data_IF_079280935553
#
_entry.id   IF_079280935553
#
_cell.length_a   1.000
_cell.length_b   1.000
_cell.length_c   1.000
_cell.angle_alpha   90.00
_cell.angle_beta   90.00
_cell.angle_gamma   90.00
#
_symmetry.space_group_name_H-M   'P 1'
#
loop_
_entity.id
_entity.type
_entity.pdbx_description
1 polymer ?
#
# COMPACT_ATOMS: atom_id res chain seq x y z
N UNK A 1 13.61 -24.85 -19.49
CA UNK A 1 14.93 -25.18 -18.79
C UNK A 1 15.55 -24.19 -18.84
N UNK A 2 16.64 -23.95 -17.88
CA UNK A 2 17.16 -22.30 -17.44
C UNK A 2 18.76 -22.66 -16.35
N UNK A 3 19.68 -22.31 -16.17
CA UNK A 3 20.68 -21.81 -15.70
C UNK A 3 20.71 -21.47 -14.64
N UNK A 4 20.14 -21.45 -13.55
CA UNK A 4 20.35 -20.68 -12.11
C UNK A 4 21.91 -20.67 -11.77
N UNK A 5 22.38 -19.32 -11.46
CA UNK A 5 23.63 -18.93 -11.06
C UNK A 5 22.82 -18.11 -10.09
N UNK A 6 23.44 -18.51 -8.17
CA UNK A 6 23.10 -17.88 -6.90
C UNK A 6 24.06 -17.99 -6.44
N UNK A 7 24.45 -18.10 -4.78
CA UNK A 7 25.55 -17.62 -4.36
C UNK A 7 26.31 -19.20 -4.05
N UNK A 8 27.59 -19.09 -4.28
CA UNK A 8 28.02 -20.71 -4.27
C UNK A 8 28.45 -21.41 -5.44
N UNK A 9 27.55 -20.90 -6.39
CA UNK A 9 27.47 -21.05 -8.05
C UNK A 9 29.50 -21.23 -8.26
N UNK A 10 29.50 -22.43 -8.68
CA UNK A 10 31.16 -22.56 -9.04
C UNK A 10 31.25 -21.42 -10.61
N UNK A 11 32.68 -21.02 -10.36
CA UNK A 11 32.56 -20.06 -11.32
C UNK A 11 33.80 -19.96 -12.23
N UNK A 12 33.74 -19.30 -13.24
CA UNK A 12 34.52 -19.10 -14.46
C UNK A 12 34.77 -20.65 -15.32
N UNK A 13 34.39 -20.30 -16.09
CA UNK A 13 35.20 -21.96 -17.26
C UNK A 13 33.77 -22.70 -17.30
N UNK A 14 32.84 -22.79 -15.81
CA UNK A 14 31.74 -23.48 -16.07
C UNK A 14 30.98 -23.39 -16.51
N UNK A 15 30.11 -22.30 -16.65
CA UNK A 15 29.47 -21.54 -17.66
C UNK A 15 30.00 -21.17 -19.13
N UNK A 16 30.37 -21.48 -19.75
CA UNK A 16 31.09 -21.31 -20.97
C UNK A 16 30.75 -22.81 -21.50
N UNK A 17 31.27 -23.92 -20.48
CA UNK A 17 30.83 -25.06 -21.23
C UNK A 17 29.47 -26.14 -20.86
N UNK A 18 28.89 -25.11 -20.51
CA UNK A 18 26.89 -25.70 -20.44
C UNK A 18 26.71 -25.25 -22.05
N UNK A 19 25.60 -25.99 -21.97
CA UNK A 19 24.59 -25.53 -23.21
C UNK A 19 24.22 -24.06 -23.27
N UNK A 20 23.68 -23.53 -24.61
CA UNK A 20 23.63 -22.20 -24.95
C UNK A 20 21.81 -22.13 -24.20
N UNK A 21 21.68 -22.25 -22.51
CA UNK A 21 20.75 -21.85 -22.47
C UNK A 21 20.19 -20.57 -21.72
N UNK A 22 19.15 -20.31 -21.42
CA UNK A 22 18.74 -19.22 -20.40
C UNK A 22 19.40 -19.19 -19.52
N UNK A 23 20.10 -17.70 -18.90
CA UNK A 23 20.95 -17.34 -17.67
C UNK A 23 19.88 -16.95 -16.58
N UNK A 24 19.54 -17.40 -15.50
CA UNK A 24 18.68 -16.60 -14.28
C UNK A 24 20.09 -16.33 -13.47
N UNK A 25 19.97 -15.23 -13.16
CA UNK A 25 21.11 -14.26 -11.84
C UNK A 25 20.18 -14.22 -10.90
N UNK A 26 20.12 -14.75 -10.11
CA UNK A 26 19.48 -14.90 -8.48
C UNK A 26 20.64 -14.44 -7.16
N UNK A 27 21.45 -13.51 -6.77
CA UNK A 27 21.94 -13.42 -5.77
C UNK A 27 21.49 -12.58 -5.15
N UNK A 28 20.75 -12.92 -4.23
CA UNK A 28 19.90 -12.34 -3.10
C UNK A 28 20.50 -12.51 -1.64
N UNK A 29 21.27 -11.82 -0.61
CA UNK A 29 21.87 -11.73 0.77
C UNK A 29 20.56 -12.10 1.51
N UNK A 30 20.42 -12.99 1.97
CA UNK A 30 19.20 -13.12 3.04
C UNK A 30 20.18 -13.39 4.43
N UNK A 31 21.09 -13.05 4.60
CA UNK A 31 21.51 -12.86 6.00
C UNK A 31 22.20 -11.48 6.45
N UNK A 32 21.81 -11.00 7.40
CA UNK A 32 22.28 -9.44 7.24
C UNK A 32 23.50 -9.13 7.89
N UNK A 33 24.39 -10.20 7.91
CA UNK A 33 25.82 -10.14 7.98
C UNK A 33 26.85 -10.87 7.47
N UNK A 34 26.07 -11.10 6.11
CA UNK A 34 27.36 -12.18 5.11
C UNK A 34 27.67 -10.97 4.29
N UNK A 35 29.45 -10.79 3.93
CA UNK A 35 29.63 -9.97 3.05
C UNK A 35 29.83 -11.34 1.65
N UNK A 36 28.94 -10.50 0.76
CA UNK A 36 29.29 -11.77 -0.35
C UNK A 36 31.15 -12.26 -0.35
N UNK A 37 30.73 -13.18 -0.85
CA UNK A 37 32.24 -13.49 -1.17
C UNK A 37 33.15 -12.77 -2.36
N UNK A 38 34.21 -12.78 -2.54
CA UNK A 38 35.07 -13.07 -4.01
C UNK A 38 34.60 -13.34 -4.69
N UNK A 39 34.79 -14.86 -4.44
CA UNK A 39 34.23 -15.80 -5.30
C UNK A 39 32.76 -14.97 -6.36
N UNK A 40 32.02 -15.15 -5.31
CA UNK A 40 30.72 -14.80 -5.98
C UNK A 40 30.44 -13.59 -6.71
N UNK A 41 31.38 -12.16 -5.99
CA UNK A 41 31.35 -11.37 -6.70
C UNK A 41 31.97 -11.70 -8.46
N UNK A 42 32.79 -12.04 -8.41
CA UNK A 42 33.38 -12.76 -9.38
C UNK A 42 32.27 -13.16 -10.60
N UNK A 43 31.87 -14.60 -9.86
CA UNK A 43 30.83 -15.47 -10.84
C UNK A 43 29.72 -13.97 -10.89
N UNK A 44 29.13 -13.43 -10.44
CA UNK A 44 28.10 -12.67 -10.88
C UNK A 44 28.79 -11.63 -12.26
N UNK A 45 30.18 -10.96 -11.67
CA UNK A 45 30.42 -10.24 -12.83
C UNK A 45 30.84 -10.98 -14.24
N UNK A 46 31.48 -12.46 -13.96
CA UNK A 46 31.22 -13.13 -15.15
C UNK A 46 29.71 -13.65 -15.98
N UNK A 47 29.09 -14.04 -15.40
CA UNK A 47 27.61 -14.25 -15.36
C UNK A 47 26.97 -12.96 -16.53
N UNK A 48 27.71 -12.09 -16.09
CA UNK A 48 26.87 -10.56 -16.28
C UNK A 48 27.06 -10.45 -17.75
N UNK A 49 28.44 -10.72 -18.24
CA UNK A 49 28.98 -10.87 -19.55
C UNK A 49 28.50 -11.72 -20.75
N UNK A 50 27.91 -12.67 -20.38
CA UNK A 50 26.72 -13.57 -21.03
C UNK A 50 26.06 -12.97 -21.53
N UNK A 51 25.62 -11.75 -21.76
CA UNK A 51 24.42 -11.07 -21.72
C UNK A 51 22.87 -11.30 -22.76
N UNK A 52 23.51 -12.25 -23.93
CA UNK A 52 22.74 -12.85 -25.19
C UNK A 52 21.84 -13.72 -25.01
N UNK A 53 22.26 -14.85 -23.06
CA UNK A 53 21.96 -15.69 -22.72
C UNK A 53 21.33 -15.21 -21.55
N UNK A 54 20.98 -14.24 -21.05
CA UNK A 54 20.79 -13.52 -19.45
C UNK A 54 18.99 -13.21 -20.07
N UNK A 55 18.23 -14.08 -19.72
CA UNK A 55 16.80 -13.71 -19.38
C UNK A 55 16.18 -13.09 -18.15
N UNK A 56 17.15 -13.28 -16.30
CA UNK A 56 16.51 -12.60 -15.41
C UNK A 56 17.89 -12.20 -14.94
N UNK A 57 17.57 -11.25 -14.02
CA UNK A 57 18.41 -11.03 -13.57
C UNK A 57 17.62 -10.07 -11.73
N UNK A 58 18.14 -10.83 -10.82
CA UNK A 58 17.93 -10.18 -9.26
C UNK A 58 18.65 -10.19 -8.62
N UNK A 59 19.38 -8.79 -8.22
CA UNK A 59 20.48 -8.72 -7.26
C UNK A 59 20.07 -7.47 -6.28
N UNK A 60 20.81 -8.60 -4.91
CA UNK A 60 20.08 -7.66 -3.79
C UNK A 60 21.69 -7.66 -3.21
N UNK A 61 22.40 -6.74 -3.42
CA UNK A 61 23.80 -6.55 -3.20
C UNK A 61 24.65 -5.50 -2.42
N UNK A 62 25.74 -5.55 -1.72
CA UNK A 62 25.91 -4.39 -0.80
C UNK A 62 26.36 -3.14 -2.07
N UNK A 63 26.22 -2.03 -1.96
CA UNK A 63 26.15 -0.89 -2.52
C UNK A 63 27.52 -0.50 -3.44
N UNK A 64 29.08 -0.88 -2.82
CA UNK A 64 29.72 -0.96 -4.02
C UNK A 64 29.85 -2.50 -4.88
N UNK A 65 29.52 -3.44 -4.60
CA UNK A 65 29.70 -4.43 -5.30
C UNK A 65 28.31 -4.54 -6.43
N UNK A 66 26.92 -3.88 -5.90
CA UNK A 66 26.15 -3.45 -6.77
C UNK A 66 26.49 -2.07 -7.71
N UNK A 67 27.03 -1.58 -7.22
CA UNK A 67 27.91 -0.43 -8.79
C UNK A 67 28.89 -0.74 -9.74
N UNK A 68 29.78 -1.86 -9.13
CA UNK A 68 30.60 -2.81 -9.97
C UNK A 68 29.78 -3.17 -10.83
N UNK A 69 28.85 -3.82 -10.41
CA UNK A 69 27.87 -4.78 -11.39
C UNK A 69 26.96 -3.95 -12.47
N UNK A 70 26.90 -2.79 -11.86
CA UNK A 70 26.07 -1.86 -12.88
C UNK A 70 26.86 -1.58 -14.21
N UNK A 71 27.99 -1.19 -13.61
CA UNK A 71 28.85 -0.65 -14.53
C UNK A 71 29.54 -1.53 -15.63
N UNK A 72 29.34 -2.92 -15.61
CA UNK A 72 29.30 -4.08 -16.41
C UNK A 72 28.14 -4.07 -17.65
N UNK A 73 27.27 -3.50 -17.28
CA UNK A 73 25.41 -3.61 -18.00
C UNK A 73 25.85 -2.13 -18.88
N UNK A 74 26.93 -1.94 -19.74
CA UNK A 74 26.77 -0.73 -20.42
C UNK A 74 26.48 -1.26 -22.13
N UNK A 75 26.61 -2.40 -22.19
CA UNK A 75 25.97 -3.32 -22.97
C UNK A 75 24.71 -4.13 -23.32
N UNK A 76 23.71 -3.81 -24.54
CA UNK A 76 22.46 -4.48 -24.64
C UNK A 76 22.30 -5.73 -24.17
N UNK A 77 20.88 -5.82 -23.32
CA UNK A 77 20.60 -7.04 -23.03
C UNK A 77 19.72 -7.79 -23.75
N UNK A 78 19.47 -8.51 -24.96
CA UNK A 78 18.67 -8.52 -25.71
C UNK A 78 17.19 -9.57 -25.44
N UNK A 79 17.64 -10.24 -24.47
CA UNK A 79 16.71 -11.23 -24.34
C UNK A 79 16.29 -11.16 -22.62
N UNK A 80 16.58 -10.01 -22.05
CA UNK A 80 16.51 -10.08 -20.20
C UNK A 80 14.53 -9.55 -20.58
N UNK A 81 14.32 -10.63 -19.69
CA UNK A 81 12.58 -10.04 -19.34
C UNK A 81 12.54 -9.41 -17.74
N UNK A 82 13.47 -9.88 -16.95
CA UNK A 82 13.12 -9.79 -15.71
C UNK A 82 14.39 -9.14 -14.87
N UNK A 83 14.18 -7.71 -14.39
CA UNK A 83 15.54 -6.84 -13.71
C UNK A 83 14.80 -6.71 -12.32
N UNK A 84 15.37 -7.13 -11.53
CA UNK A 84 15.47 -6.40 -10.23
C UNK A 84 16.71 -6.14 -9.37
N UNK A 85 16.77 -5.43 -9.06
CA UNK A 85 18.22 -4.51 -8.30
C UNK A 85 17.80 -3.53 -6.98
N UNK A 86 18.63 -4.32 -5.92
CA UNK A 86 18.07 -3.25 -4.61
C UNK A 86 19.84 -3.43 -3.72
N UNK A 87 19.90 -2.21 -3.42
CA UNK A 87 20.90 -1.93 -2.24
C UNK A 87 20.73 -3.17 -1.02
N UNK A 88 21.61 -3.89 -0.45
CA UNK A 88 21.47 -4.68 1.56
C UNK A 88 21.21 -3.63 2.22
N UNK A 89 21.92 -2.05 1.99
CA UNK A 89 21.59 -1.45 2.51
C UNK A 89 20.96 0.00 2.34
N UNK A 90 20.79 1.04 3.58
CA UNK A 90 19.42 2.41 2.91
C UNK A 90 20.27 3.41 2.42
N UNK A 91 21.62 3.38 2.74
CA UNK A 91 22.81 4.42 2.15
C UNK A 91 22.61 4.62 1.07
N UNK A 92 22.95 5.97 0.90
CA UNK A 92 22.89 6.97 -0.69
C UNK A 92 24.43 6.29 -1.50
N UNK A 93 23.63 5.41 -2.60
CA UNK A 93 24.63 4.76 -3.32
C UNK A 93 24.51 5.43 -4.79
N UNK A 94 25.62 6.19 -5.18
CA UNK A 94 25.56 6.54 -6.38
C UNK A 94 25.75 5.40 -7.45
N UNK A 95 25.23 4.70 -6.85
CA UNK A 95 24.99 3.43 -8.31
C UNK A 95 23.76 3.51 -9.24
N UNK A 96 24.08 4.34 -10.17
CA UNK A 96 23.35 4.49 -11.32
C UNK A 96 23.15 3.58 -12.49
N UNK A 97 22.08 2.94 -13.14
CA UNK A 97 22.85 2.13 -14.31
C UNK A 97 23.40 3.11 -15.54
N UNK A 98 24.02 2.74 -16.61
CA UNK A 98 24.63 2.94 -17.56
C UNK A 98 23.47 3.63 -18.65
N UNK A 99 23.50 4.93 -18.99
CA UNK A 99 22.97 5.35 -20.12
C UNK A 99 22.82 4.42 -21.58
N UNK A 100 23.57 3.67 -21.35
CA UNK A 100 23.76 3.04 -22.64
C UNK A 100 23.23 1.33 -22.57
N UNK A 101 22.94 1.17 -21.15
CA UNK A 101 22.21 -0.15 -20.99
C UNK A 101 20.61 0.04 -21.55
N UNK A 102 20.36 -1.18 -22.36
CA UNK A 102 19.57 -1.53 -22.73
C UNK A 102 18.42 -2.81 -23.03
N UNK A 103 17.39 -3.41 -22.82
CA UNK A 103 16.61 -4.60 -22.60
C UNK A 103 15.34 -4.08 -23.09
N UNK A 104 15.39 -4.23 -24.63
CA UNK A 104 14.07 -4.05 -24.97
C UNK A 104 12.84 -4.88 -24.96
N UNK A 105 13.47 -6.30 -24.79
CA UNK A 105 12.42 -7.53 -24.03
C UNK A 105 12.26 -7.27 -22.37
N UNK A 106 12.13 -6.31 -22.05
CA UNK A 106 12.18 -6.06 -20.32
C UNK A 106 10.76 -5.78 -19.99
N UNK A 107 9.99 -6.81 -19.52
CA UNK A 107 8.87 -7.07 -18.87
C UNK A 107 9.01 -6.47 -17.37
N UNK A 108 9.42 -6.84 -17.07
CA UNK A 108 9.34 -7.03 -15.44
C UNK A 108 10.30 -5.71 -14.45
N UNK A 109 10.45 -5.03 -13.95
CA UNK A 109 11.50 -4.29 -13.58
C UNK A 109 11.10 -3.48 -12.08
N UNK A 110 12.17 -3.83 -11.27
CA UNK A 110 11.97 -3.87 -9.78
C UNK A 110 13.47 -2.86 -9.40
N UNK A 111 13.21 -1.59 -8.90
CA UNK A 111 14.49 -1.01 -8.51
C UNK A 111 14.25 -0.11 -7.56
N UNK A 112 14.94 -0.12 -6.67
CA UNK A 112 15.67 1.69 -6.00
C UNK A 112 15.70 2.47 -6.94
N UNK A 113 15.18 3.58 -6.72
CA UNK A 113 15.03 5.04 -7.82
C UNK A 113 16.25 5.56 -7.80
N UNK A 114 17.00 5.04 -7.07
CA UNK A 114 18.34 6.52 -6.96
C UNK A 114 19.25 5.27 -7.92
N UNK A 115 19.07 3.92 -8.32
CA UNK A 115 19.49 3.59 -9.62
C UNK A 115 19.25 4.18 -10.84
N UNK A 116 18.32 4.82 -10.64
CA UNK A 116 17.89 5.69 -12.17
C UNK A 116 18.31 7.36 -12.32
N UNK A 117 19.22 7.48 -13.32
CA UNK A 117 19.14 8.54 -13.75
C UNK A 117 18.08 9.26 -14.29
N UNK A 118 17.82 10.15 -13.76
CA UNK A 118 15.94 11.05 -14.44
C UNK A 118 16.33 11.19 -15.61
N UNK A 119 17.20 10.77 -16.74
CA UNK A 119 17.03 11.24 -18.37
C UNK A 119 16.75 9.75 -18.77
N UNK A 120 17.08 8.22 -18.15
CA UNK A 120 17.20 7.33 -18.78
C UNK A 120 15.96 6.21 -19.01
N UNK A 121 15.06 6.74 -17.56
CA UNK A 121 14.05 5.47 -17.71
C UNK A 121 12.92 5.67 -19.06
N UNK A 122 12.77 4.42 -19.25
CA UNK A 122 11.31 4.05 -19.94
C UNK A 122 11.01 4.58 -21.46
N UNK A 123 12.48 5.15 -22.14
CA UNK A 123 12.42 5.34 -23.81
C UNK A 123 13.02 4.09 -24.63
N UNK A 124 13.19 3.34 -23.76
CA UNK A 124 13.37 1.65 -24.33
C UNK A 124 13.17 0.34 -24.40
N UNK A 125 11.63 0.93 -23.03
CA UNK A 125 10.82 -0.51 -22.51
C UNK A 125 9.28 -0.01 -23.02
N UNK A 126 9.74 -0.47 -23.74
CA UNK A 126 7.68 -0.55 -24.36
C UNK A 126 6.54 -1.86 -24.15
N UNK A 127 7.66 -2.77 -23.64
CA UNK A 127 7.10 -3.83 -23.43
C UNK A 127 6.36 -4.21 -21.72
N UNK A 128 6.93 -2.99 -21.24
CA UNK A 128 6.97 -3.18 -19.65
C UNK A 128 5.42 -3.36 -18.74
N UNK A 129 5.40 -4.74 -18.36
CA UNK A 129 4.07 -5.20 -17.70
C UNK A 129 4.12 -4.47 -16.13
N UNK A 130 5.26 -4.49 -15.31
CA UNK A 130 5.04 -4.67 -14.35
C UNK A 130 6.39 -3.56 -13.82
N UNK A 131 6.76 -2.04 -13.12
CA UNK A 131 7.06 -0.83 -12.37
C UNK A 131 6.81 -0.73 -11.03
N UNK A 132 8.09 -1.98 -10.57
CA UNK A 132 8.23 -1.48 -9.10
C UNK A 132 9.73 -0.43 -8.85
N UNK A 133 8.86 0.72 -8.06
CA UNK A 133 10.14 1.44 -7.55
C UNK A 133 10.46 1.61 -6.37
N UNK A 134 11.00 1.76 -5.27
CA UNK A 134 11.43 2.02 -4.24
C UNK A 134 12.41 3.54 -4.27
N UNK A 135 11.44 4.57 -3.85
CA UNK A 135 12.65 5.52 -4.02
C UNK A 135 13.20 5.81 -2.16
N UNK A 136 14.33 5.69 -2.09
CA UNK A 136 15.16 5.81 -0.39
C UNK A 136 15.03 7.17 -0.84
N UNK A 137 15.62 8.10 -1.23
CA UNK A 137 16.17 9.23 -1.42
C UNK A 137 16.08 10.31 -1.71
N UNK A 138 16.01 11.58 -1.36
CA UNK A 138 15.92 12.62 -2.09
C UNK A 138 16.60 12.70 -3.58
N UNK A 139 17.23 12.30 -3.83
CA UNK A 139 18.08 11.88 -4.79
C UNK A 139 17.71 11.37 -6.17
N UNK A 140 16.82 10.72 -6.11
CA UNK A 140 15.64 9.88 -6.68
C UNK A 140 14.29 10.27 -6.84
N UNK A 141 13.87 11.35 -6.27
CA UNK A 141 12.58 11.95 -6.30
C UNK A 141 12.43 12.37 -7.77
N UNK A 142 11.20 12.33 -8.30
CA UNK A 142 11.14 12.36 -9.76
C UNK A 142 10.03 13.20 -9.38
N UNK A 143 9.50 14.57 -10.04
CA UNK A 143 8.65 15.45 -10.03
C UNK A 143 7.30 14.38 -10.62
N UNK A 144 5.84 14.60 -9.62
CA UNK A 144 4.97 13.96 -10.91
C UNK A 144 4.69 13.57 -11.94
N UNK A 145 4.61 15.12 -12.37
CA UNK A 145 4.30 14.98 -13.94
C UNK A 145 5.27 14.41 -15.26
N UNK A 146 6.32 14.78 -14.36
CA UNK A 146 7.68 14.09 -15.22
C UNK A 146 7.72 12.60 -15.27
N UNK A 147 7.34 11.81 -14.44
CA UNK A 147 6.63 10.53 -14.17
C UNK A 147 5.79 10.44 -15.14
N UNK A 148 4.29 10.60 -15.18
CA UNK A 148 3.30 10.65 -15.67
C UNK A 148 4.18 10.71 -16.77
N UNK A 149 4.51 11.39 -17.92
CA UNK A 149 4.94 11.99 -18.89
C UNK A 149 5.45 10.97 -19.41
N UNK A 150 6.85 9.98 -18.69
CA UNK A 150 7.50 8.88 -18.92
C UNK A 150 6.18 7.55 -19.27
N UNK A 151 4.92 7.46 -18.17
CA UNK A 151 4.64 6.37 -18.38
C UNK A 151 3.44 6.13 -19.45
N UNK A 152 3.63 7.19 -20.07
CA UNK A 152 2.68 7.11 -21.43
C UNK A 152 3.05 6.79 -22.30
N UNK A 153 4.64 6.28 -22.64
CA UNK A 153 4.85 4.65 -23.54
C UNK A 153 4.59 3.58 -22.90
N UNK A 154 4.37 3.56 -21.94
CA UNK A 154 4.39 2.25 -21.58
C UNK A 154 2.56 1.60 -21.65
N UNK A 155 1.87 1.40 -22.81
CA UNK A 155 0.76 0.80 -23.22
C UNK A 155 0.72 -0.51 -21.93
N UNK A 156 1.44 -1.18 -21.87
CA UNK A 156 1.34 -2.73 -21.62
C UNK A 156 1.66 -2.79 -19.95
N UNK A 157 1.74 -2.08 -19.40
CA UNK A 157 1.79 -1.59 -18.01
C UNK A 157 0.33 -2.37 -16.85
N UNK A 158 0.77 -3.49 -16.11
CA UNK A 158 -0.40 -3.86 -15.86
C UNK A 158 -0.23 -3.75 -13.99
N UNK A 159 0.98 -3.38 -13.37
CA UNK A 159 1.42 -3.12 -12.13
C UNK A 159 2.40 -1.98 -12.20
N UNK A 160 1.76 -1.44 -11.24
CA UNK A 160 2.51 0.11 -11.17
C UNK A 160 2.73 -0.01 -9.53
N UNK A 161 4.24 0.30 -8.90
CA UNK A 161 4.32 0.76 -7.40
C UNK A 161 5.18 1.80 -7.05
N UNK A 162 4.88 2.62 -6.64
CA UNK A 162 5.83 3.62 -6.17
C UNK A 162 5.66 3.75 -4.62
N UNK A 163 7.10 3.51 -3.97
CA UNK A 163 7.28 3.66 -2.26
C UNK A 163 8.20 4.20 -1.80
N UNK A 164 8.07 5.58 -1.31
CA UNK A 164 8.93 6.60 -0.47
C UNK A 164 9.16 5.62 0.78
N UNK A 165 10.32 5.61 0.67
CA UNK A 165 10.66 5.09 2.24
C UNK A 165 10.74 6.19 3.37
N UNK A 166 11.03 7.74 3.12
CA UNK A 166 11.11 8.54 3.60
C UNK A 166 10.06 9.76 3.43
N UNK A 167 9.31 10.77 4.43
CA UNK A 167 8.92 11.81 3.83
C UNK A 167 9.33 12.65 3.25
N UNK A 168 9.41 12.74 1.76
CA UNK A 168 9.81 13.87 1.21
C UNK A 168 10.00 15.57 1.66
N UNK A 169 11.13 15.96 1.54
CA UNK A 169 10.75 17.49 1.88
C UNK A 169 9.96 18.18 0.90
N UNK A 170 9.04 18.59 1.86
CA UNK A 170 8.20 19.87 0.86
C UNK A 170 8.42 20.07 -0.24
N UNK A 171 8.45 20.03 -1.50
CA UNK A 171 8.33 20.95 -2.46
C UNK A 171 7.61 22.65 -1.78
N UNK A 172 9.12 23.65 -1.96
CA UNK A 172 8.94 24.79 -1.68
C UNK A 172 7.55 25.75 -2.34
N UNK A 173 7.15 24.96 -3.66
CA UNK A 173 5.99 26.17 -3.97
C UNK A 173 5.08 24.41 -4.42
N UNK A 174 3.85 24.54 -3.97
CA UNK A 174 2.84 23.39 -4.86
C UNK A 174 2.30 23.76 -6.52
N UNK A 175 3.19 24.89 -7.16
CA UNK A 175 3.52 25.15 -8.45
C UNK A 175 4.31 24.05 -9.12
N UNK A 176 5.41 23.86 -7.93
CA UNK A 176 6.52 23.24 -8.73
C UNK A 176 5.34 21.57 -9.35
N UNK A 177 4.59 21.40 -7.88
CA UNK A 177 4.07 19.73 -8.02
C UNK A 177 3.42 19.40 -9.05
N UNK A 178 2.74 21.02 -9.98
CA UNK A 178 1.71 20.97 -11.05
C UNK A 178 2.50 21.12 -11.81
N UNK A 179 3.39 20.98 -12.78
CA UNK A 179 4.12 20.76 -13.68
C UNK A 179 3.31 21.14 -14.73
N UNK A 180 3.58 21.86 -15.28
CA UNK A 180 2.16 21.76 -16.99
C UNK A 180 1.06 20.95 -17.05
N UNK A 181 0.04 21.60 -17.15
CA UNK A 181 -1.30 20.83 -17.25
C UNK A 181 -1.45 19.99 -18.37
N UNK A 182 -0.64 18.99 -18.45
CA UNK A 182 -0.54 18.11 -19.67
C UNK A 182 -1.46 17.15 -19.77
N UNK A 183 -1.87 16.98 -21.17
CA UNK A 183 -3.25 16.26 -21.15
C UNK A 183 -3.10 14.57 -20.44
N UNK A 184 -4.31 14.27 -19.49
CA UNK A 184 -3.81 13.52 -18.77
C UNK A 184 -3.46 11.82 -19.54
N UNK A 185 -2.69 11.09 -19.38
CA UNK A 185 -2.12 9.47 -19.46
C UNK A 185 -2.76 8.70 -19.08
N UNK A 186 -3.48 7.81 -20.28
CA UNK A 186 -4.40 6.93 -19.80
C UNK A 186 -3.42 5.88 -19.94
N UNK A 187 -3.35 5.12 -19.06
CA UNK A 187 -2.81 3.58 -18.78
C UNK A 187 -3.59 2.60 -18.85
N UNK A 188 -4.12 1.53 -20.46
CA UNK A 188 -5.19 1.14 -20.57
C UNK A 188 -5.10 -0.33 -19.94
N UNK A 189 -4.17 -0.51 -19.25
CA UNK A 189 -4.14 -1.97 -18.83
C UNK A 189 -3.63 -2.34 -17.49
N UNK A 190 -3.81 -1.09 -16.77
CA UNK A 190 -3.09 -0.99 -15.21
C UNK A 190 -4.04 -1.37 -14.86
N UNK A 191 -3.62 -2.09 -13.87
CA UNK A 191 -4.75 -3.26 -12.94
C UNK A 191 -4.54 -3.20 -11.65
N UNK A 192 -3.09 -2.84 -11.06
CA UNK A 192 -2.81 -2.84 -9.73
C UNK A 192 -2.21 -1.87 -9.70
N UNK A 193 -2.51 -0.83 -8.47
CA UNK A 193 -1.63 -0.13 -8.48
C UNK A 193 -1.15 0.21 -6.95
N UNK A 194 -0.04 0.28 -6.56
CA UNK A 194 0.54 0.62 -4.92
C UNK A 194 0.99 1.79 -4.65
N UNK A 195 0.87 2.70 -3.28
CA UNK A 195 1.47 3.33 -4.02
C UNK A 195 1.91 3.82 -2.21
N UNK A 196 3.22 4.34 -1.63
CA UNK A 196 3.31 5.08 -0.39
C UNK A 196 4.49 5.81 -0.18
N UNK A 197 3.46 6.34 0.23
CA UNK A 197 4.39 8.32 0.11
C UNK A 197 3.61 8.86 1.04
N UNK A 198 3.57 10.74 1.01
CA UNK A 198 3.06 11.89 1.19
C UNK A 198 1.47 11.76 0.14
N UNK A 199 0.26 12.32 0.57
CA UNK A 199 -0.87 12.60 0.01
C UNK A 199 -0.93 13.68 -0.79
N UNK A 200 -0.24 14.53 -0.72
CA UNK A 200 0.53 15.71 -1.99
C UNK A 200 0.94 15.19 -3.58
N UNK A 201 1.91 14.13 -3.50
CA UNK A 201 2.18 13.48 -4.27
C UNK A 201 0.86 12.65 -4.62
N UNK A 202 0.82 11.91 -4.09
CA UNK A 202 -0.19 10.73 -4.76
C UNK A 202 -1.38 11.65 -5.58
N UNK A 203 -1.66 12.62 -4.65
CA UNK A 203 -3.22 13.70 -5.44
C UNK A 203 -2.06 13.99 -6.72
N UNK A 204 -1.10 14.79 -7.21
CA UNK A 204 -0.59 15.55 -8.21
C UNK A 204 -0.30 14.16 -9.14
N UNK A 205 -0.29 12.60 -8.62
CA UNK A 205 0.05 11.80 -9.43
C UNK A 205 -1.19 11.17 -9.93
N UNK A 206 -2.09 11.56 -9.37
CA UNK A 206 -3.49 10.12 -9.71
C UNK A 206 -4.22 11.08 -10.88
N UNK A 207 -4.34 12.94 -10.52
CA UNK A 207 -4.67 13.79 -11.54
C UNK A 207 -4.35 14.03 -12.62
N UNK A 208 -3.40 12.80 -12.94
CA UNK A 208 -2.59 13.02 -14.60
C UNK A 208 -2.75 11.85 -14.59
N UNK A 209 -3.46 11.04 -14.33
CA UNK A 209 -3.66 9.24 -15.14
C UNK A 209 -4.87 9.07 -15.08
N UNK A 210 -5.27 8.09 -16.00
CA UNK A 210 -6.11 7.60 -16.38
C UNK A 210 -7.07 5.68 -16.44
N UNK A 211 -6.89 5.03 -15.61
CA UNK A 211 -7.00 3.85 -15.71
C UNK A 211 -7.83 2.93 -15.49
N UNK A 212 -8.72 2.52 -17.06
CA UNK A 212 -9.71 1.97 -17.15
C UNK A 212 -10.16 0.88 -16.03
N UNK A 213 -8.90 0.07 -16.17
CA UNK A 213 -9.07 -1.69 -15.73
C UNK A 213 -8.63 -1.36 -14.09
N UNK A 214 -8.19 -0.43 -13.60
CA UNK A 214 -7.86 -0.81 -12.71
C UNK A 214 -8.57 -1.41 -11.32
N UNK A 215 -8.46 -2.70 -11.33
CA UNK A 215 -8.68 -3.51 -10.08
C UNK A 215 -8.58 -4.04 -8.64
N UNK A 216 -6.90 -3.52 -8.64
CA UNK A 216 -6.31 -3.45 -7.08
C UNK A 216 -5.86 -1.83 -6.93
N UNK A 217 -5.76 -1.45 -5.63
CA UNK A 217 -6.04 -0.09 -5.22
C UNK A 217 -5.01 -0.62 -3.46
N UNK A 218 -3.87 0.01 -3.69
CA UNK A 218 -3.03 -0.51 -2.24
C UNK A 218 -2.10 1.13 -1.51
N UNK A 219 -2.79 2.20 -0.83
CA UNK A 219 -2.35 2.74 -0.76
C UNK A 219 -1.88 2.64 0.76
N UNK A 220 -0.22 3.60 0.97
CA UNK A 220 0.12 4.26 2.04
C UNK A 220 0.79 5.26 2.38
N UNK A 221 -0.33 6.35 3.34
CA UNK A 221 0.31 7.48 3.36
C UNK A 221 1.29 7.66 4.79
N UNK A 222 2.02 8.43 4.66
CA UNK A 222 2.83 8.99 5.83
C UNK A 222 1.78 9.38 6.83
N UNK A 223 2.24 9.78 8.06
CA UNK A 223 1.66 10.82 8.87
C UNK A 223 1.78 11.97 8.46
N UNK A 224 0.88 12.49 8.42
CA UNK A 224 0.94 14.22 7.83
C UNK A 224 -0.74 15.02 8.55
N UNK A 225 -0.34 15.96 8.48
CA UNK A 225 -1.91 16.79 9.50
C UNK A 225 -3.08 17.20 8.86
N UNK A 226 -3.13 16.65 7.70
CA UNK A 226 -4.23 17.14 6.77
C UNK A 226 -4.15 15.81 5.44
N UNK A 227 -5.26 15.49 5.75
CA UNK A 227 -4.87 14.73 4.43
C UNK A 227 -6.70 15.40 2.98
N UNK A 228 -5.97 15.89 2.20
CA UNK A 228 -6.87 16.06 0.57
C UNK A 228 -6.80 15.47 -0.17
N UNK A 229 -7.62 14.49 -0.49
CA UNK A 229 -7.51 13.06 -1.62
C UNK A 229 -8.70 13.43 -2.82
N UNK A 230 -9.21 14.62 -3.65
CA UNK A 230 -10.41 14.85 -4.38
C UNK A 230 -10.25 14.14 -5.80
N UNK A 231 -8.49 14.10 -6.43
CA UNK A 231 -8.02 13.35 -7.66
C UNK A 231 -8.26 11.60 -6.97
N UNK A 232 -7.83 11.30 -5.99
CA UNK A 232 -7.94 9.92 -5.70
C UNK A 232 -9.38 8.99 -5.50
N UNK A 233 -10.44 10.26 -4.88
CA UNK A 233 -11.68 9.63 -4.99
C UNK A 233 -12.18 9.98 -6.17
N UNK A 234 -12.18 10.79 -7.44
CA UNK A 234 -12.61 10.05 -8.56
C UNK A 234 -11.70 9.09 -8.88
N UNK A 235 -10.17 8.56 -9.08
CA UNK A 235 -9.87 7.44 -9.63
C UNK A 235 -10.57 6.36 -9.07
N UNK A 236 -11.44 6.20 -8.13
CA UNK A 236 -12.00 4.98 -7.32
C UNK A 236 -13.29 4.85 -7.68
N UNK A 237 -13.74 6.16 -7.79
CA UNK A 237 -15.35 6.32 -8.01
C UNK A 237 -15.52 5.08 -9.37
N UNK A 238 -15.27 4.17 -9.32
CA UNK A 238 -15.57 3.18 -10.08
C UNK A 238 -16.55 1.88 -9.42
N UNK A 239 -16.99 0.76 -10.26
CA UNK A 239 -17.69 -0.13 -10.15
C UNK A 239 -16.93 -1.21 -9.33
N UNK A 240 -15.65 -1.40 -9.46
CA UNK A 240 -14.81 -2.25 -8.90
C UNK A 240 -14.42 -1.99 -7.23
N UNK A 241 -14.74 -0.73 -6.59
CA UNK A 241 -14.15 -0.45 -5.72
C UNK A 241 -15.70 0.01 -4.31
N UNK A 242 -17.01 -0.51 -4.85
CA UNK A 242 -18.04 0.12 -4.63
C UNK A 242 -18.66 -1.58 -4.20
N UNK A 243 -18.21 -2.05 -2.85
CA UNK A 243 -18.23 -2.89 -2.31
C UNK A 243 -19.25 -3.23 -1.04
N UNK A 244 -19.90 -3.72 -0.31
CA UNK A 244 -20.77 -3.95 0.54
C UNK A 244 -20.24 -3.34 2.08
N UNK A 245 -18.80 -3.96 2.62
CA UNK A 245 -17.85 -4.08 3.79
C UNK A 245 -16.81 -3.14 3.91
N UNK A 246 -17.03 -2.03 4.60
CA UNK A 246 -15.50 -2.07 5.17
C UNK A 246 -15.43 -2.14 6.24
N UNK A 247 -14.06 -2.61 6.44
CA UNK A 247 -13.56 -2.57 7.74
C UNK A 247 -12.45 -1.34 8.08
N UNK A 248 -12.25 -0.68 9.32
CA UNK A 248 -11.47 0.23 9.46
C UNK A 248 -11.00 -0.53 10.84
N UNK A 249 -9.40 -0.82 11.19
CA UNK A 249 -8.50 -1.12 11.76
C UNK A 249 -7.90 -0.16 12.05
N UNK A 250 -7.09 0.41 13.74
CA UNK A 250 -7.01 0.64 14.20
C UNK A 250 -5.72 0.18 15.28
N UNK A 251 -4.54 0.88 15.34
CA UNK A 251 -3.37 -0.37 15.92
C UNK A 251 -1.63 0.21 15.64
N UNK A 252 -0.68 -0.46 14.74
CA UNK A 252 -0.14 0.30 14.63
C UNK A 252 0.38 1.27 13.29
N UNK A 253 -0.79 1.17 12.88
CA UNK A 253 -1.48 2.41 11.73
C UNK A 253 -2.98 2.49 11.72
N UNK A 254 -3.08 3.58 11.04
CA UNK A 254 -4.44 3.34 10.26
C UNK A 254 -4.88 2.43 9.39
N UNK A 255 -5.92 1.57 9.13
CA UNK A 255 -6.13 0.32 8.41
C UNK A 255 -7.12 0.88 7.38
N UNK A 256 -8.04 0.97 6.28
CA UNK A 256 -9.27 1.28 5.93
C UNK A 256 -9.04 0.36 4.60
N UNK A 257 -9.95 -0.62 4.50
CA UNK A 257 -10.52 -1.56 3.21
C UNK A 257 -11.59 -1.68 2.98
N UNK A 258 -12.20 -1.71 1.97
CA UNK A 258 -13.28 -2.37 1.35
C UNK A 258 -12.97 -3.54 0.56
N UNK A 259 -14.35 -4.54 1.11
CA UNK A 259 -14.49 -5.73 0.72
C UNK A 259 -15.84 -6.56 0.45
N UNK A 260 -15.81 -7.77 -0.45
CA UNK A 260 -17.32 -7.94 -0.66
C UNK A 260 -17.55 -8.77 0.51
N UNK A 261 -16.17 -9.33 0.85
CA UNK A 261 -16.97 -10.88 2.10
C UNK A 261 -16.17 -10.33 3.50
N UNK A 262 -16.18 -10.48 4.66
CA UNK A 262 -15.68 -10.10 6.31
C UNK A 262 -14.36 -11.16 6.32
N UNK A 263 -14.45 -12.31 5.10
CA UNK A 263 -13.69 -13.45 5.61
C UNK A 263 -12.20 -13.13 4.66
N UNK A 264 -12.15 -12.34 3.82
CA UNK A 264 -11.29 -11.57 2.86
C UNK A 264 -10.18 -10.40 3.84
N UNK A 265 -8.71 -11.02 4.23
CA UNK A 265 -7.92 -10.00 5.08
C UNK A 265 -7.74 -8.51 3.67
N UNK A 266 -7.78 -9.07 2.79
CA UNK A 266 -7.20 -8.00 1.44
C UNK A 266 -8.39 -7.66 0.25
N UNK A 267 -9.02 -6.56 0.39
CA UNK A 267 -10.31 -6.29 -0.43
C UNK A 267 -9.46 -5.56 -1.65
N UNK A 268 -10.05 -4.55 -2.79
CA UNK A 268 -9.36 -4.09 -3.87
C UNK A 268 -9.00 -3.10 -3.75
N UNK A 269 -9.50 -2.32 -2.93
CA UNK A 269 -9.40 -0.96 -2.19
C UNK A 269 -8.90 -1.02 -0.38
N UNK A 270 -7.43 -0.71 -0.69
CA UNK A 270 -6.63 -0.93 0.79
C UNK A 270 -6.11 0.76 1.36
N UNK A 271 -6.04 1.51 1.72
CA UNK A 271 -5.38 2.28 2.51
C UNK A 271 -4.97 2.68 3.78
N UNK A 272 -3.77 2.71 3.89
CA UNK A 272 -2.94 2.85 5.52
C UNK A 272 -2.42 4.28 5.86
N UNK A 273 -2.54 4.64 6.72
CA UNK A 273 -2.10 5.69 7.41
C UNK A 273 -0.60 5.49 8.61
N UNK A 274 0.48 5.76 8.27
CA UNK A 274 1.37 5.45 9.07
C UNK A 274 1.25 6.33 10.75
N UNK A 275 0.12 6.28 10.98
CA UNK A 275 0.09 7.20 12.72
C UNK A 275 0.38 6.39 13.49
N UNK A 276 0.83 6.92 14.63
CA UNK A 276 1.46 5.87 15.86
C UNK A 276 0.29 5.67 17.38
N UNK A 277 0.20 6.82 17.07
CA UNK A 277 -1.13 7.39 18.38
C UNK A 277 -2.52 7.34 18.36
N UNK A 278 -2.90 6.64 19.13
CA UNK A 278 -4.71 6.18 18.47
C UNK A 278 -5.70 7.48 18.25
N UNK A 279 -5.36 8.61 18.97
CA UNK A 279 -6.34 9.82 18.92
C UNK A 279 -6.03 10.13 18.02
N UNK A 280 -4.83 10.33 17.17
CA UNK A 280 -4.37 11.27 16.10
C UNK A 280 -4.70 9.80 14.50
N UNK A 281 -5.38 8.32 15.34
CA UNK A 281 -5.60 7.62 14.39
C UNK A 281 -6.87 7.94 14.08
N UNK A 282 -7.96 7.82 14.93
CA UNK A 282 -9.50 8.02 15.03
C UNK A 282 -9.35 9.68 13.88
N UNK A 283 -8.65 10.35 14.13
CA UNK A 283 -8.90 11.96 13.13
C UNK A 283 -8.28 11.67 11.95
N UNK A 284 -7.03 10.68 11.49
CA UNK A 284 -6.34 10.31 10.28
C UNK A 284 -7.73 9.58 9.38
N UNK A 285 -8.54 8.80 10.45
CA UNK A 285 -9.08 7.83 9.74
C UNK A 285 -10.37 8.82 9.03
N UNK A 286 -11.05 9.61 10.12
CA UNK A 286 -12.29 10.56 10.26
C UNK A 286 -11.99 11.60 8.59
N UNK A 287 -10.77 12.18 8.65
CA UNK A 287 -10.22 13.22 7.48
C UNK A 287 -10.16 11.73 6.18
N UNK A 288 -9.88 10.99 6.17
CA UNK A 288 -9.60 10.43 4.92
C UNK A 288 -10.83 9.71 4.52
N UNK A 289 -11.70 8.68 5.50
CA UNK A 289 -12.90 8.50 5.36
C UNK A 289 -13.93 9.95 4.66
N UNK A 290 -13.75 11.08 5.12
CA UNK A 290 -14.48 11.99 4.55
C UNK A 290 -14.49 12.22 2.89
N UNK A 291 -13.44 11.90 2.89
CA UNK A 291 -12.58 12.51 1.31
C UNK A 291 -12.91 11.48 0.30
N UNK A 292 -13.40 10.48 1.00
CA UNK A 292 -13.50 8.91 0.29
C UNK A 292 -15.25 8.65 -0.26
N UNK A 293 -16.21 9.56 0.68
CA UNK A 293 -17.07 9.44 0.89
C UNK A 293 -17.99 8.72 0.08
N UNK A 294 -17.99 9.35 -1.26
CA UNK A 294 -18.23 8.64 -2.53
C UNK A 294 -18.25 7.20 -2.58
N UNK A 295 -17.22 6.37 -2.30
CA UNK A 295 -17.16 4.64 -2.19
C UNK A 295 -17.89 4.29 -0.74
N UNK A 296 -17.81 5.48 0.35
CA UNK A 296 -17.99 4.72 1.54
C UNK A 296 -19.34 5.14 2.02
N UNK A 297 -20.19 5.59 1.11
CA UNK A 297 -21.58 6.14 1.40
C UNK A 297 -22.19 4.89 0.86
N UNK A 298 -21.93 3.96 0.22
CA UNK A 298 -22.96 2.70 -0.34
C UNK A 298 -22.46 1.64 0.36
N UNK A 299 -21.72 1.40 1.83
CA UNK A 299 -21.32 0.50 2.33
C UNK A 299 -22.20 0.13 3.51
N UNK A 300 -22.93 -1.12 3.65
CA UNK A 300 -23.64 -1.52 4.17
C UNK A 300 -23.39 -2.08 5.15
N UNK A 301 -22.25 -3.15 5.70
CA UNK A 301 -21.13 -3.50 7.06
C UNK A 301 -20.36 -2.26 6.89
N UNK A 302 -20.00 -1.91 8.62
CA UNK A 302 -18.55 -1.18 8.57
C UNK A 302 -18.08 -2.35 9.82
N UNK A 303 -16.97 -2.33 9.66
CA UNK A 303 -15.94 -3.35 10.95
C UNK A 303 -14.98 -2.45 11.55
N UNK A 304 -14.95 -1.93 13.03
CA UNK A 304 -14.43 -1.36 13.70
C UNK A 304 -13.58 -2.57 14.61
N UNK A 305 -12.03 -2.43 13.85
CA UNK A 305 -11.24 -3.21 14.62
C UNK A 305 -10.11 -2.77 15.39
N UNK A 306 -9.17 -3.27 16.43
CA UNK A 306 -8.22 -2.87 17.35
C UNK A 306 -7.30 -4.26 17.21
N UNK A 307 -6.37 -3.89 16.94
CA UNK A 307 -5.12 -4.95 15.40
C UNK A 307 -3.72 -4.80 17.01
N UNK A 308 -4.23 -4.48 17.79
CA UNK A 308 -2.73 -4.61 18.85
C UNK A 308 -3.28 -5.67 20.04
N UNK A 309 -2.23 -6.48 20.46
CA UNK A 309 -2.49 -7.69 21.49
C UNK A 309 -3.12 -6.82 22.76
N UNK A 310 -3.58 -7.88 23.74
CA UNK A 310 -4.28 -6.80 24.69
C UNK A 310 -3.03 -6.10 25.91
N UNK A 311 -2.52 -5.02 25.28
CA UNK A 311 -2.30 -4.05 26.17
C UNK A 311 -3.73 -3.13 26.84
N UNK A 312 -3.34 -2.35 27.61
CA UNK A 312 -4.57 -1.46 28.07
C UNK A 312 -4.36 -0.29 26.95
N UNK A 313 -5.38 -0.14 26.19
CA UNK A 313 -5.44 1.20 25.46
C UNK A 313 -5.30 2.69 26.51
N UNK A 314 -4.08 3.08 26.28
CA UNK A 314 -3.64 4.58 26.81
C UNK A 314 -4.58 5.59 26.05
N UNK A 315 -5.28 6.05 26.42
CA UNK A 315 -5.53 7.55 25.38
C UNK A 315 -4.67 8.69 26.29
N UNK A 316 -3.71 9.10 25.48
CA UNK A 316 -3.30 10.27 25.71
C UNK A 316 -4.02 11.33 26.11
N UNK A 317 -4.76 11.50 26.29
CA UNK A 317 -5.78 12.54 26.33
C UNK A 317 -7.37 11.46 26.96
N UNK A 318 -7.45 11.72 28.16
CA UNK A 318 -8.96 10.93 29.29
C UNK A 318 -10.57 11.36 28.45
N UNK A 319 -10.39 12.42 27.83
CA UNK A 319 -11.31 13.43 26.77
C UNK A 319 -10.99 12.95 25.35
N UNK A 320 -11.28 11.74 24.57
CA UNK A 320 -11.38 12.05 23.05
C UNK A 320 -12.54 12.76 23.17
N UNK A 321 -12.39 13.86 21.91
CA UNK A 321 -13.47 14.33 21.81
C UNK A 321 -14.88 13.91 21.11
N UNK A 322 -16.08 13.42 21.08
CA UNK A 322 -17.37 12.69 20.76
C UNK A 322 -17.04 13.27 18.84
N UNK A 323 -16.76 13.95 18.70
CA UNK A 323 -16.62 14.87 17.56
C UNK A 323 -16.24 14.20 16.40
N UNK A 324 -15.24 13.77 16.82
CA UNK A 324 -13.93 12.76 15.87
C UNK A 324 -14.55 11.72 15.53
N UNK A 325 -15.19 11.08 16.31
CA UNK A 325 -16.20 9.55 15.85
C UNK A 325 -17.17 9.92 14.76
N UNK A 326 -17.62 11.20 15.37
CA UNK A 326 -19.18 11.46 14.53
C UNK A 326 -18.73 11.81 12.84
N UNK A 327 -17.39 12.51 12.97
CA UNK A 327 -17.00 12.74 11.63
C UNK A 327 -16.62 11.65 10.91
N UNK A 328 -15.68 10.47 11.49
CA UNK A 328 -15.77 8.95 10.49
C UNK A 328 -16.85 8.10 10.47
N UNK A 329 -17.81 8.45 11.45
CA UNK A 329 -18.95 7.35 11.44
C UNK A 329 -20.28 8.53 10.19
N UNK A 330 -19.96 9.48 9.57
CA UNK A 330 -20.80 10.26 9.10
C UNK A 330 -20.26 9.81 7.37
N UNK A 331 -19.15 9.35 7.49
CA UNK A 331 -18.59 8.74 6.32
C UNK A 331 -19.36 7.92 5.78
N UNK A 332 -20.06 6.86 6.55
CA UNK A 332 -21.03 5.60 6.28
C UNK A 332 -22.72 5.74 6.54
N UNK A 333 -22.75 6.62 5.55
CA UNK A 333 -24.42 7.03 5.68
C UNK A 333 -25.79 5.88 5.05
N UNK A 334 -24.41 5.10 4.47
CA UNK A 334 -25.79 3.53 4.11
C UNK A 334 -25.63 2.58 4.74
N UNK A 335 -24.58 2.77 6.12
CA UNK A 335 -24.36 1.74 6.77
C UNK A 335 -25.49 0.91 7.91
N UNK A 336 -25.90 -0.27 7.50
CA UNK A 336 -26.95 -1.25 8.44
C UNK A 336 -26.40 -1.68 9.47
N UNK A 337 -25.08 -2.64 9.51
CA UNK A 337 -24.44 -3.38 10.12
C UNK A 337 -23.36 -2.73 11.16
N UNK A 338 -23.20 -2.37 11.91
CA UNK A 338 -22.04 -1.36 12.77
C UNK A 338 -21.23 -2.96 13.54
N UNK A 339 -20.30 -3.40 13.21
CA UNK A 339 -19.42 -4.11 14.42
C UNK A 339 -18.09 -3.29 15.07
N UNK A 340 -18.55 -4.06 15.91
CA UNK A 340 -17.26 -3.12 17.17
C UNK A 340 -16.48 -4.16 17.55
N UNK A 341 -15.34 -4.34 17.63
CA UNK A 341 -14.06 -4.29 18.85
C UNK A 341 -14.15 -4.15 20.21
N UNK A 342 -14.54 -5.40 21.46
CA UNK A 342 -14.52 -4.79 22.78
C UNK A 342 -13.48 -3.51 23.27
N UNK A 343 -12.18 -3.28 22.32
CA UNK A 343 -11.01 -2.08 22.90
C UNK A 343 -11.92 -0.93 22.31
N UNK A 344 -12.68 -0.82 21.30
CA UNK A 344 -13.08 0.48 20.96
C UNK A 344 -14.80 1.04 21.25
N UNK A 345 -15.29 -0.11 22.16
CA UNK A 345 -16.48 -0.15 22.37
C UNK A 345 -17.22 1.00 23.33
N UNK A 346 -15.81 1.20 24.55
CA UNK A 346 -16.70 2.04 25.30
C UNK A 346 -16.35 3.50 25.27
N UNK A 347 -15.47 3.35 23.76
CA UNK A 347 -14.69 5.08 24.00
C UNK A 347 -16.70 5.53 22.54
N UNK A 348 -16.63 4.44 21.58
CA UNK A 348 -17.82 4.95 20.72
C UNK A 348 -19.00 4.78 21.29
N UNK A 349 -18.90 4.12 22.47
CA UNK A 349 -20.48 4.03 23.27
C UNK A 349 -20.34 5.72 23.93
N UNK A 350 -19.31 6.24 24.32
CA UNK A 350 -19.69 7.67 24.82
C UNK A 350 -19.83 8.69 23.74
N UNK A 351 -19.58 8.63 22.55
CA UNK A 351 -19.20 9.02 21.37
C UNK A 351 -20.67 9.26 21.33
N UNK A 352 -21.39 8.47 21.00
CA UNK A 352 -22.89 8.01 20.70
C UNK A 352 -24.09 8.08 21.77
N UNK A 353 -23.59 8.77 23.03
CA UNK A 353 -24.36 9.41 24.07
C UNK A 353 -25.15 10.48 23.50
N UNK A 354 -26.05 10.37 23.62
CA UNK A 354 -27.47 11.43 23.44
C UNK A 354 -27.04 12.55 24.16
N UNK A 355 -26.73 13.59 23.88
CA UNK A 355 -26.31 15.00 24.80
C UNK A 355 -28.02 15.61 24.74
N UNK A 356 -28.03 16.60 25.96
CA UNK A 356 -29.60 17.08 25.77
C UNK A 356 -29.61 17.84 24.54
N UNK A 357 -29.19 18.21 23.30
CA UNK A 357 -29.17 18.87 22.12
C UNK A 357 -29.89 17.46 21.52
N UNK A 358 -29.79 16.51 21.60
CA UNK A 358 -30.40 15.11 21.02
C UNK A 358 -30.27 14.41 20.19
N UNK A 359 -30.06 13.35 19.36
CA UNK A 359 -29.75 12.54 18.52
C UNK A 359 -28.94 13.68 17.37
N UNK A 360 -27.80 13.26 16.48
CA UNK A 360 -27.58 13.85 15.44
C UNK A 360 -28.37 12.52 13.90
N UNK A 361 -29.17 13.55 13.85
CA UNK A 361 -30.16 12.60 12.75
C UNK A 361 -29.26 12.08 11.41
N UNK A 362 -28.10 12.86 11.05
CA UNK A 362 -27.09 12.38 9.81
C UNK A 362 -26.09 11.31 10.19
N UNK A 363 -26.10 10.83 11.84
CA UNK A 363 -25.36 9.61 12.14
C UNK A 363 -25.79 8.60 12.22
N UNK A 364 -25.27 7.49 11.16
CA UNK A 364 -25.53 6.69 10.42
C UNK A 364 -27.30 6.30 10.68
N UNK A 365 -27.42 6.77 9.61
CA UNK A 365 -28.92 6.99 9.37
C UNK A 365 -29.97 5.36 9.04
N UNK A 366 -28.82 4.80 8.25
CA UNK A 366 -29.73 3.58 7.83
C UNK A 366 -29.50 2.31 8.68
N UNK A 367 -28.62 2.55 10.07
CA UNK A 367 -28.09 1.46 11.19
C UNK A 367 -29.38 1.08 11.47
N UNK A 368 -29.00 -0.68 11.59
CA UNK A 368 -30.09 -1.52 11.90
C UNK A 368 -29.84 -2.15 13.28
N UNK A 369 -28.59 -2.48 13.26
CA UNK A 369 -27.82 -3.53 14.09
C UNK A 369 -26.73 -3.22 14.74
N UNK A 370 -26.11 -3.67 16.05
CA UNK A 370 -24.99 -3.40 16.28
C UNK A 370 -24.00 -4.54 17.01
N UNK A 371 -23.51 -5.06 16.95
CA UNK A 371 -22.48 -6.71 16.76
C UNK A 371 -21.65 -6.13 17.37
N UNK A 372 -21.57 -6.92 18.53
CA UNK A 372 -20.38 -6.60 19.95
C UNK A 372 -19.32 -7.61 19.80
N UNK A 373 -17.77 -7.70 19.55
CA UNK A 373 -16.79 -8.59 20.04
C UNK A 373 -16.56 -8.35 20.96
N UNK A 374 -17.56 -9.01 21.96
CA UNK A 374 -17.08 -9.06 23.47
C UNK A 374 -17.12 -10.23 24.50
N UNK A 375 -15.71 -10.42 24.85
CA UNK A 375 -15.37 -11.56 25.37
C UNK A 375 -16.12 -11.55 27.63
N UNK A 376 -16.84 -10.42 27.85
CA UNK A 376 -16.67 -10.71 28.96
C UNK A 376 -18.46 -9.55 29.05
N UNK A 377 -18.67 -9.57 30.13
CA UNK A 377 -20.15 -9.84 31.00
C UNK A 377 -20.52 -8.21 30.92
N UNK A 378 -19.99 -7.35 30.60
CA UNK A 378 -20.41 -6.19 31.15
C UNK A 378 -20.34 -4.75 30.17
N UNK A 379 -20.53 -5.80 29.15
CA UNK A 379 -20.77 -4.99 27.99
C UNK A 379 -23.02 -4.57 27.39
N UNK A 380 -23.54 -5.20 28.01
CA UNK A 380 -24.74 -4.65 28.25
C UNK A 380 -25.72 -3.76 27.99
N UNK A 381 -25.20 -2.73 28.60
CA UNK A 381 -25.54 -1.57 28.71
C UNK A 381 -24.77 -0.20 28.34
N UNK A 382 -23.75 -0.32 27.47
CA UNK A 382 -22.72 0.17 27.08
C UNK A 382 -23.44 1.24 25.57
N UNK A 383 -24.41 0.69 24.66
CA UNK A 383 -25.20 1.51 24.20
C UNK A 383 -26.72 1.55 24.32
N UNK A 384 -27.26 1.52 25.32
CA UNK A 384 -28.63 1.70 25.99
C UNK A 384 -29.22 2.48 25.64
N UNK A 385 -28.16 3.38 25.69
CA UNK A 385 -28.83 5.46 25.59
C UNK A 385 -28.63 5.90 23.95
N UNK A 386 -28.29 5.45 23.22
CA UNK A 386 -27.98 5.33 21.87
C UNK A 386 -29.35 4.43 20.96
N UNK A 387 -29.38 2.93 21.76
CA UNK A 387 -30.58 2.32 21.53
C UNK A 387 -32.13 3.44 21.28
N UNK A 388 -32.17 3.22 22.96
CA UNK A 388 -33.13 4.40 23.34
C UNK A 388 -33.74 5.16 22.60
N UNK A 389 -32.57 6.27 22.16
CA UNK A 389 -32.74 7.42 21.58
C UNK A 389 -33.15 6.86 20.36
N UNK A 390 -32.74 5.80 19.60
CA UNK A 390 -32.88 5.45 18.18
C UNK A 390 -34.50 5.01 17.88
N UNK A 391 -34.83 4.17 18.97
CA UNK A 391 -36.30 3.84 19.25
C UNK A 391 -37.36 4.82 19.36
N UNK A 392 -36.77 6.01 20.45
CA UNK A 392 -38.00 6.61 20.51
C UNK A 392 -37.58 7.90 18.87
N UNK A 393 -36.92 7.57 18.19
CA UNK A 393 -36.88 8.53 16.62
C UNK A 393 -37.52 7.32 15.44
N UNK A 394 -38.31 6.42 16.07
CA UNK A 394 -38.62 5.65 15.39
C UNK A 394 -37.88 5.05 14.35
N UNK A 395 -36.65 4.70 14.47
CA UNK A 395 -35.16 4.03 14.36
C UNK A 395 -34.71 2.86 14.66
N UNK A 396 -35.41 2.00 14.87
CA UNK A 396 -34.95 0.76 16.11
C UNK A 396 -33.61 0.19 15.73
N UNK A 397 -32.99 0.21 16.32
CA UNK A 397 -31.45 -0.31 16.32
C UNK A 397 -31.32 -1.81 17.29
N UNK A 398 -31.09 -3.01 16.43
CA UNK A 398 -30.69 -3.69 17.46
C UNK A 398 -29.31 -4.37 18.10
N UNK A 399 -29.17 -4.83 19.11
CA UNK A 399 -27.70 -5.29 19.90
C UNK A 399 -27.89 -6.96 19.12
N UNK A 400 -26.85 -7.05 18.82
CA UNK A 400 -26.72 -8.80 18.50
C UNK A 400 -25.72 -8.84 19.56
N UNK A 401 -26.12 -10.05 20.37
CA UNK A 401 -24.99 -10.90 21.14
C UNK A 401 -23.79 -11.57 20.50
N UNK A 402 -22.57 -11.59 21.42
CA UNK A 402 -21.43 -12.16 20.59
C UNK A 402 -21.60 -13.75 19.95
N UNK A 403 -21.55 -13.68 18.43
CA UNK A 403 -21.07 -14.58 18.13
C UNK A 403 -20.01 -15.31 18.20
N UNK A 404 -19.73 -16.61 19.29
CA UNK A 404 -18.95 -17.28 20.10
C UNK A 404 -17.48 -17.55 18.52
N UNK A 405 -17.03 -17.31 18.33
CA UNK A 405 -16.00 -17.40 17.63
C UNK A 405 -14.64 -18.19 17.78
N UNK A 406 -14.84 -19.13 17.94
CA UNK A 406 -13.67 -20.27 18.55
C UNK A 406 -12.52 -20.08 17.83
N UNK A 407 -11.39 -18.72 18.60
CA UNK A 407 -9.70 -18.56 17.54
C UNK A 407 -9.02 -19.72 17.72
N UNK A 408 -8.66 -20.74 16.51
CA UNK A 408 -7.80 -21.50 17.00
C UNK A 408 -6.87 -20.87 16.60
N UNK A 409 -5.20 -21.42 17.27
CA UNK A 409 -4.42 -20.32 17.34
C UNK A 409 -3.55 -21.53 16.37
N UNK A 410 -3.22 -21.97 15.12
CA UNK A 410 -1.80 -22.44 14.95
C UNK A 410 -0.75 -22.63 15.54
N UNK A 411 0.33 -23.55 15.07
CA UNK A 411 1.33 -23.53 15.70
C UNK A 411 2.43 -22.08 15.22
N UNK A 412 2.17 -21.83 14.69
CA UNK A 412 2.74 -20.99 14.08
C UNK A 412 2.23 -18.94 14.09
N UNK A 413 1.69 -18.84 15.18
CA UNK A 413 0.94 -17.61 15.76
C UNK A 413 0.31 -16.84 14.79
N UNK A 414 -0.35 -17.27 14.27
CA UNK A 414 -0.96 -17.33 12.89
C UNK A 414 -2.75 -16.96 13.40
N UNK A 415 -3.75 -16.15 13.68
CA UNK A 415 -5.02 -16.73 13.75
C UNK A 415 -6.03 -16.54 12.65
N UNK A 416 -6.62 -17.62 12.60
CA UNK A 416 -8.07 -17.31 11.93
C UNK A 416 -9.28 -17.73 12.66
N UNK A 417 -10.10 -16.64 11.75
CA UNK A 417 -11.26 -16.77 12.36
C UNK A 417 -12.19 -17.55 11.44
N UNK A 418 -12.74 -18.71 11.89
CA UNK A 418 -13.49 -19.52 11.73
C UNK A 418 -15.11 -19.22 11.49
N UNK A 419 -16.10 -18.97 11.07
CA UNK A 419 -17.50 -18.40 10.82
C UNK A 419 -17.89 -19.80 10.93
N UNK A 420 -18.62 -20.15 12.30
CA UNK A 420 -19.08 -21.72 11.77
C UNK A 420 -20.89 -21.05 11.95
#
# INVERSE_FOLDING_TARGET
MHILCTNGTPTIGSLDHLPPLPLFIDYRDTTTTATISKQDELAINHALLLRDRIRHIDLRLPPSILHQSLMIMEEPFPILEHLSLSSTTKEDTNSVLPKTFLAPNLRHLTCSASIFQKDWMLSSTVSLVTLDLKIIHASGYLLPGLFVARLRSLSQLEDLSIEFSIPLPRPSAASELLGEQGNAVTLPNLKHFRFRGVSAYLECFVAQIRAPLLERLDITLFNQVAFALPHLSRLIDTRAFKLPTARVSFGRKVFISVHHDTTRRHGPFILRVMCKELDWQIDCAAQVCSTLMSILSDIQQVNLEYDRPPMPIKWENDEIDGTTWHELLRSFIGAKSLRVCNALSKELSRALQVDEVGLDPGLLPCLQEIELYVKRADTGNLFSSFVNARRVADRPVRLLPELSQTLSANKHGEYFIFII
#
